data_IF_101803934173
#
_entry.id   IF_101803934173
#
_cell.length_a   1.000
_cell.length_b   1.000
_cell.length_c   1.000
_cell.angle_alpha   90.00
_cell.angle_beta   90.00
_cell.angle_gamma   90.00
#
_symmetry.space_group_name_H-M   'P 1'
#
loop_
_entity.id
_entity.type
_entity.pdbx_description
1 polymer ?
#
# COMPACT_ATOMS: atom_id res chain seq x y z
N UNK A 1 -15.16 11.13 -1.72
CA UNK A 1 -15.42 10.79 -0.89
C UNK A 1 -14.68 9.53 -0.57
N UNK A 2 -13.29 9.45 -0.72
CA UNK A 2 -12.46 7.80 -0.30
C UNK A 2 -12.36 7.75 1.06
N UNK A 3 -13.60 6.80 1.91
CA UNK A 3 -13.03 6.76 3.32
C UNK A 3 -11.88 5.81 3.25
N UNK A 4 -10.67 5.97 3.99
CA UNK A 4 -10.06 5.25 4.37
C UNK A 4 -10.39 4.10 5.41
N UNK A 5 -10.91 3.32 5.79
CA UNK A 5 -11.54 2.64 6.60
C UNK A 5 -10.67 2.83 8.01
N UNK A 6 -10.88 3.12 8.79
CA UNK A 6 -10.19 3.35 9.72
C UNK A 6 -8.88 2.49 10.29
N UNK A 7 -7.92 3.35 9.96
CA UNK A 7 -6.53 2.90 10.81
C UNK A 7 -6.53 3.69 12.21
N UNK A 8 -7.01 2.74 12.91
CA UNK A 8 -6.78 3.61 14.58
C UNK A 8 -5.80 4.28 14.62
N UNK A 9 -5.44 5.02 15.86
CA UNK A 9 -4.25 5.94 16.31
C UNK A 9 -3.21 4.93 16.57
N UNK A 10 -2.45 4.24 15.88
CA UNK A 10 -1.08 3.39 15.89
C UNK A 10 -0.14 4.51 16.71
N UNK A 11 0.84 3.63 17.53
CA UNK A 11 1.44 4.24 18.28
C UNK A 11 3.01 4.24 17.10
N UNK A 12 4.26 4.98 16.99
CA UNK A 12 5.17 5.01 16.16
C UNK A 12 5.62 3.80 16.46
N UNK A 13 5.99 3.09 17.86
CA UNK A 13 6.67 1.93 18.17
C UNK A 13 5.54 0.52 17.23
N UNK A 14 4.55 0.70 17.50
CA UNK A 14 3.38 -0.33 16.66
C UNK A 14 3.80 -0.19 15.57
N UNK A 15 3.66 0.99 14.50
CA UNK A 15 4.02 1.14 12.71
C UNK A 15 5.15 1.02 12.91
N UNK A 16 6.10 1.64 13.12
CA UNK A 16 7.36 1.21 13.38
C UNK A 16 7.78 -0.88 13.38
N UNK A 17 7.35 -1.03 13.79
CA UNK A 17 7.69 -2.60 14.20
C UNK A 17 6.99 -3.86 13.39
N UNK A 18 5.90 -3.07 12.77
CA UNK A 18 5.07 -3.49 11.32
C UNK A 18 5.71 -3.67 10.07
N UNK A 19 6.46 -2.87 10.12
CA UNK A 19 6.90 -1.97 8.49
C UNK A 19 8.41 -2.72 8.66
N UNK A 20 9.45 -2.85 9.65
CA UNK A 20 10.45 -3.59 9.86
C UNK A 20 10.39 -5.16 9.97
N UNK A 21 8.82 -5.68 9.96
CA UNK A 21 8.94 -6.91 9.82
C UNK A 21 8.38 -7.24 8.36
N UNK A 22 7.61 -6.30 7.86
CA UNK A 22 7.45 -6.07 6.60
C UNK A 22 8.72 -6.54 5.94
N UNK A 23 9.80 -5.35 6.63
CA UNK A 23 11.13 -5.22 5.28
C UNK A 23 11.55 -6.61 5.46
N UNK A 24 11.72 -6.97 6.43
CA UNK A 24 12.05 -8.17 6.49
C UNK A 24 11.53 -9.27 6.02
N UNK A 25 10.56 -9.31 5.90
CA UNK A 25 9.93 -10.52 4.57
C UNK A 25 9.52 -10.52 3.28
N UNK A 26 10.04 -9.24 3.03
CA UNK A 26 10.02 -8.34 1.13
C UNK A 26 11.00 -8.59 1.09
N UNK A 27 11.90 -7.61 1.56
CA UNK A 27 13.41 -7.49 0.79
C UNK A 27 14.58 -8.32 1.62
N UNK A 28 14.33 -9.39 2.62
CA UNK A 28 14.76 -9.98 3.55
C UNK A 28 16.14 -9.39 3.82
N UNK A 29 15.63 -7.96 4.64
CA UNK A 29 16.67 -6.86 5.75
C UNK A 29 16.53 -7.69 7.32
N UNK A 30 17.98 -7.48 7.70
CA UNK A 30 17.74 -7.52 9.04
C UNK A 30 17.42 -6.53 9.75
N UNK A 31 16.80 -6.50 11.05
CA UNK A 31 16.46 -5.34 11.91
C UNK A 31 17.58 -4.25 11.87
N UNK A 32 18.66 -4.48 11.71
CA UNK A 32 19.60 -3.30 11.63
C UNK A 32 19.52 -2.39 10.13
N UNK A 33 18.97 -3.11 8.85
CA UNK A 33 19.06 -2.32 8.21
C UNK A 33 18.09 -1.55 8.13
N UNK A 34 16.56 -2.08 8.53
CA UNK A 34 15.57 -1.08 8.49
C UNK A 34 15.83 0.02 9.82
N UNK A 35 16.72 0.14 10.61
CA UNK A 35 16.44 1.18 12.21
C UNK A 35 17.75 2.34 11.26
N UNK A 36 18.46 1.94 10.04
CA UNK A 36 19.51 2.38 9.18
C UNK A 36 19.02 3.74 8.22
N UNK A 37 17.75 2.71 7.73
CA UNK A 37 16.94 3.38 6.81
C UNK A 37 16.61 4.79 6.76
N UNK A 38 16.20 5.34 6.22
CA UNK A 38 15.65 6.98 6.17
C UNK A 38 14.06 6.57 5.45
N UNK A 39 13.44 7.19 6.40
CA UNK A 39 11.91 7.41 5.79
C UNK A 39 11.80 7.66 4.26
N UNK A 40 12.63 8.61 3.70
CA UNK A 40 12.08 8.54 2.28
C UNK A 40 13.01 7.27 1.54
N UNK A 41 13.77 6.49 1.83
CA UNK A 41 14.67 5.56 1.37
C UNK A 41 13.43 4.22 1.51
N UNK A 42 12.92 4.22 2.60
CA UNK A 42 11.62 2.77 2.57
C UNK A 42 10.75 3.35 2.23
N UNK A 43 10.00 4.32 1.88
CA UNK A 43 8.79 4.99 0.60
C UNK A 43 9.18 4.71 -0.58
N UNK A 44 10.83 4.84 -1.29
CA UNK A 44 10.80 4.73 -2.45
C UNK A 44 10.63 3.02 -2.94
N UNK A 45 11.10 2.12 -1.74
CA UNK A 45 11.55 0.93 -1.73
C UNK A 45 9.97 0.27 -2.02
N UNK A 46 9.02 1.16 -1.17
CA UNK A 46 7.55 0.96 -0.93
C UNK A 46 7.02 0.94 -2.35
N UNK A 47 7.40 2.23 -3.11
CA UNK A 47 6.67 2.47 -4.48
C UNK A 47 7.44 1.65 -5.61
N UNK A 48 8.51 1.05 -5.35
CA UNK A 48 8.88 0.31 -6.33
C UNK A 48 8.29 -1.01 -6.45
N UNK A 49 7.62 -1.45 -5.36
CA UNK A 49 7.29 -2.84 -5.50
C UNK A 49 5.41 -2.66 -5.62
N UNK A 50 4.86 -1.32 -5.53
CA UNK A 50 3.10 -0.97 -5.50
C UNK A 50 3.52 -0.70 -6.68
N UNK A 51 2.24 -1.36 -7.37
CA UNK A 51 2.14 -0.94 -9.31
C UNK A 51 1.39 0.22 -8.90
N UNK A 52 2.21 0.76 -10.57
CA UNK A 52 1.53 2.18 -10.50
C UNK A 52 -0.37 2.48 -10.45
N UNK A 53 -0.96 3.03 -9.28
CA UNK A 53 -2.48 3.26 -9.23
C UNK A 53 -2.81 3.47 -10.53
N UNK A 54 -3.70 2.15 -11.19
CA UNK A 54 -4.62 2.24 -11.79
C UNK A 54 -5.38 3.74 -11.82
N UNK A 55 -5.66 4.45 -12.93
CA UNK A 55 -6.25 5.30 -13.07
C UNK A 55 -7.97 4.64 -12.20
N UNK A 56 -8.69 4.78 -11.32
CA UNK A 56 -9.85 4.22 -11.47
C UNK A 56 -11.17 4.44 -12.53
N UNK A 57 -11.35 3.96 -13.20
CA UNK A 57 -12.25 4.08 -14.50
C UNK A 57 -13.34 4.84 -13.73
N UNK A 58 -14.05 5.86 -14.89
CA UNK A 58 -15.20 6.65 -14.88
C UNK A 58 -16.14 5.73 -15.02
N UNK A 59 -17.23 6.65 -14.42
CA UNK A 59 -18.59 6.03 -14.52
C UNK A 59 -19.23 5.61 -15.46
N UNK A 60 -18.54 6.24 -16.78
CA UNK A 60 -19.18 5.42 -18.35
C UNK A 60 -18.53 4.62 -18.72
N UNK A 61 -17.02 4.23 -18.45
CA UNK A 61 -16.28 2.99 -18.24
C UNK A 61 -16.95 1.68 -17.41
N UNK A 62 -17.97 2.02 -16.23
CA UNK A 62 -18.41 1.45 -15.44
C UNK A 62 -19.28 1.18 -16.01
N UNK A 63 -20.48 1.38 -16.39
CA UNK A 63 -21.65 1.78 -17.17
C UNK A 63 -21.60 0.78 -17.71
N UNK A 64 -20.39 0.79 -18.98
CA UNK A 64 -20.15 0.26 -20.34
C UNK A 64 -19.55 -1.50 -20.14
N UNK A 65 -19.19 -1.64 -18.76
CA UNK A 65 -18.98 -2.92 -18.36
C UNK A 65 -19.75 -3.80 -17.53
N UNK A 66 -20.95 -3.09 -17.30
CA UNK A 66 -21.98 -3.27 -16.25
C UNK A 66 -22.80 -4.35 -17.39
N UNK A 67 -23.02 -3.43 -18.97
CA UNK A 67 -23.69 -3.66 -19.78
C UNK A 67 -23.28 -4.90 -20.33
N UNK A 68 -22.13 -4.88 -20.43
CA UNK A 68 -21.33 -5.79 -21.30
C UNK A 68 -20.98 -7.47 -20.22
N UNK A 69 -20.79 -6.78 -19.13
CA UNK A 69 -21.13 -8.49 -17.70
C UNK A 69 -21.78 -8.28 -17.17
N UNK A 70 -23.72 -8.88 -17.33
CA UNK A 70 -24.88 -8.41 -16.73
C UNK A 70 -24.41 -9.94 -15.73
N UNK A 71 -23.94 -9.26 -14.50
CA UNK A 71 -24.14 -10.20 -13.33
C UNK A 71 -25.73 -11.01 -13.48
N UNK A 72 -25.54 -12.00 -13.66
CA UNK A 72 -26.92 -13.13 -13.75
C UNK A 72 -27.38 -13.30 -12.37
#
# INVERSE_FOLDING_TARGET
MTTFAGAGVRSFAEAAGRLAGLAGAVFGWRPDHFWRATPAELAALVRACTPEAATPPDAATIAAMQEAFPDG
#
